data_IF_785384672880
#
_entry.id   IF_785384672880
#
_cell.length_a   1.000
_cell.length_b   1.000
_cell.length_c   1.000
_cell.angle_alpha   90.00
_cell.angle_beta   90.00
_cell.angle_gamma   90.00
#
_symmetry.space_group_name_H-M   'P 1'
#
loop_
_entity.id
_entity.type
_entity.pdbx_description
1 polymer ?
#
# COMPACT_ATOMS: atom_id res chain seq x y z
N UNK A 1 -16.84 6.99 1.61
CA UNK A 1 -15.33 5.94 1.05
C UNK A 1 -14.36 5.34 2.07
N UNK A 2 -14.76 3.98 1.81
CA UNK A 2 -13.25 3.48 2.82
C UNK A 2 -12.48 2.81 1.80
N UNK A 3 -11.10 3.43 2.50
CA UNK A 3 -9.99 2.73 1.47
C UNK A 3 -8.95 1.72 2.80
N UNK A 4 -8.79 0.47 1.95
CA UNK A 4 -7.54 -0.38 3.48
C UNK A 4 -6.44 -0.26 3.01
N UNK A 5 -5.83 -0.99 3.60
CA UNK A 5 -4.72 -1.05 3.40
C UNK A 5 -3.90 -2.03 4.57
N UNK A 6 -3.12 -3.58 4.05
CA UNK A 6 -2.17 -4.30 4.55
C UNK A 6 -0.96 -4.47 4.40
N UNK A 7 -0.36 -5.40 5.52
CA UNK A 7 1.18 -5.75 5.18
C UNK A 7 1.09 -7.38 4.79
N UNK A 8 2.20 -7.63 4.13
CA UNK A 8 2.39 -9.01 4.22
C UNK A 8 3.27 -9.60 5.05
N UNK A 9 4.16 -8.86 5.57
CA UNK A 9 5.21 -9.86 6.61
C UNK A 9 4.46 -9.90 7.90
N UNK A 10 4.69 -11.56 8.35
CA UNK A 10 4.20 -12.21 9.45
C UNK A 10 2.94 -12.32 9.25
N UNK A 11 2.17 -12.82 8.31
CA UNK A 11 1.31 -13.47 7.81
C UNK A 11 1.64 -14.48 6.80
N UNK A 12 1.06 -15.54 7.05
CA UNK A 12 0.48 -16.70 6.24
C UNK A 12 -0.27 -16.03 4.94
N UNK A 13 -0.54 -17.20 3.90
CA UNK A 13 -1.22 -16.93 2.91
C UNK A 13 -2.78 -16.84 2.97
N UNK A 14 -3.22 -18.11 4.10
CA UNK A 14 -4.45 -17.74 4.47
C UNK A 14 -5.14 -16.50 5.44
N UNK A 15 -4.51 -15.98 6.17
CA UNK A 15 -4.31 -14.69 6.73
C UNK A 15 -4.16 -13.40 6.04
N UNK A 16 -3.23 -13.55 5.11
CA UNK A 16 -3.52 -12.54 3.96
C UNK A 16 -4.60 -12.30 2.86
N UNK A 17 -4.78 -13.70 2.32
CA UNK A 17 -5.94 -13.39 1.48
C UNK A 17 -7.45 -13.68 2.00
N UNK A 18 -7.44 -14.03 3.36
CA UNK A 18 -8.85 -14.33 4.15
C UNK A 18 -9.13 -13.09 4.50
N UNK A 19 -8.07 -11.60 5.31
CA UNK A 19 -8.40 -10.69 5.25
C UNK A 19 -9.05 -9.78 4.57
N UNK A 20 -8.26 -9.80 2.64
CA UNK A 20 -9.25 -9.42 1.86
C UNK A 20 -10.47 -9.79 1.16
N UNK A 21 -10.64 -11.07 1.75
CA UNK A 21 -11.88 -11.75 1.13
C UNK A 21 -12.99 -11.60 2.26
N UNK A 22 -12.61 -11.08 3.17
CA UNK A 22 -13.60 -10.85 5.15
C UNK A 22 -13.86 -9.05 4.82
N UNK A 23 -13.60 -8.68 3.93
CA UNK A 23 -13.67 -7.20 3.67
C UNK A 23 -13.77 -6.99 2.15
N UNK A 24 -14.49 -7.87 1.34
CA UNK A 24 -14.62 -8.00 -0.02
C UNK A 24 -13.76 -6.58 -0.64
N UNK A 25 -12.55 -6.91 -1.10
CA UNK A 25 -12.00 -6.40 -1.62
C UNK A 25 -11.88 -6.73 -3.27
N UNK A 26 -11.65 -5.58 -3.44
CA UNK A 26 -11.98 -5.83 -5.00
C UNK A 26 -10.57 -5.36 -6.18
N UNK A 27 -9.91 -4.36 -5.58
CA UNK A 27 -8.77 -3.74 -6.29
C UNK A 27 -7.67 -4.09 -5.03
N UNK A 28 -6.31 -4.19 -5.04
CA UNK A 28 -5.36 -4.27 -4.67
C UNK A 28 -4.15 -3.32 -5.61
N UNK A 29 -4.05 -1.71 -4.85
CA UNK A 29 -3.08 -0.91 -5.13
C UNK A 29 -1.68 -1.68 -4.72
N UNK A 30 -0.59 -1.85 -5.25
CA UNK A 30 0.86 -2.13 -4.81
C UNK A 30 1.68 -0.86 -4.86
N UNK A 31 1.70 -0.30 -4.02
CA UNK A 31 2.70 1.02 -3.31
C UNK A 31 3.97 0.71 -2.93
N UNK A 32 4.53 -0.97 -3.24
CA UNK A 32 6.04 -0.65 -3.01
C UNK A 32 6.81 -0.56 -3.73
N UNK A 33 7.57 0.03 -3.41
CA UNK A 33 9.16 0.16 -4.48
C UNK A 33 9.46 -1.26 -5.10
N UNK A 34 10.27 -2.21 -4.04
CA UNK A 34 10.35 -3.66 -4.53
C UNK A 34 9.26 -4.43 -3.97
N UNK A 35 8.41 -4.90 -5.46
CA UNK A 35 7.76 -5.39 -5.42
C UNK A 35 7.85 -7.48 -5.91
N UNK A 36 9.13 -7.64 -5.99
CA UNK A 36 9.53 -8.65 -6.77
C UNK A 36 10.58 -9.82 -5.54
N UNK A 37 10.18 -9.03 -4.44
CA UNK A 37 11.19 -9.79 -2.94
C UNK A 37 10.74 -11.58 -3.03
N UNK A 38 11.44 -12.35 -3.00
CA UNK A 38 11.27 -13.76 -2.34
C UNK A 38 10.89 -14.16 -0.83
N UNK A 39 10.78 -13.70 -0.36
CA UNK A 39 10.34 -13.42 1.33
C UNK A 39 9.36 -13.38 1.08
N UNK A 40 8.36 -13.31 0.41
CA UNK A 40 6.97 -13.66 0.68
C UNK A 40 6.55 -14.42 -0.75
N UNK A 41 6.43 -15.91 -0.80
CA UNK A 41 5.65 -16.17 -2.18
C UNK A 41 4.82 -15.76 -2.45
N UNK A 42 4.01 -15.60 -2.27
CA UNK A 42 2.40 -15.58 -2.18
C UNK A 42 2.55 -13.54 -2.79
N UNK A 43 3.25 -12.91 -2.69
CA UNK A 43 3.15 -11.52 -2.36
C UNK A 43 4.45 -11.04 -3.31
N UNK A 44 4.98 -12.00 -4.13
CA UNK A 44 5.69 -11.28 -5.18
C UNK A 44 4.56 -10.92 -6.65
N UNK A 45 5.20 -9.93 -7.00
CA UNK A 45 4.37 -9.25 -7.91
C UNK A 45 4.17 -9.89 -9.13
N UNK A 46 4.93 -11.21 -9.63
CA UNK A 46 4.97 -12.26 -10.55
C UNK A 46 3.76 -13.27 -10.45
N UNK A 47 3.57 -13.72 -9.47
CA UNK A 47 2.64 -13.98 -8.37
C UNK A 47 1.63 -13.73 -8.07
N UNK A 48 1.22 -12.66 -7.40
CA UNK A 48 0.30 -12.03 -6.75
C UNK A 48 -1.14 -11.49 -7.72
N UNK A 49 -0.79 -11.18 -8.62
CA UNK A 49 -2.25 -11.16 -9.20
C UNK A 49 -2.72 -12.35 -9.85
N UNK A 50 -2.51 -13.28 -10.03
CA UNK A 50 -3.07 -14.94 -10.06
C UNK A 50 -3.43 -15.36 -8.90
N UNK A 51 -3.17 -15.24 -7.74
CA UNK A 51 -4.04 -15.49 -6.24
C UNK A 51 -4.87 -14.50 -5.88
N UNK A 52 -4.78 -13.22 -6.54
CA UNK A 52 -6.09 -12.58 -5.79
C UNK A 52 -7.24 -12.93 -6.57
N UNK A 53 -6.68 -12.76 -8.13
CA UNK A 53 -8.10 -13.43 -8.80
C UNK A 53 -8.75 -14.27 -8.89
N UNK A 54 -7.46 -15.23 -8.39
CA UNK A 54 -8.53 -17.01 -8.49
C UNK A 54 -9.21 -16.82 -6.81
N UNK A 55 -8.20 -16.33 -5.57
CA UNK A 55 -9.11 -16.65 -4.25
C UNK A 55 -9.71 -15.29 -3.99
N UNK A 56 -9.84 -14.19 -4.02
CA UNK A 56 -10.83 -12.93 -4.04
C UNK A 56 -11.27 -12.36 -5.20
N UNK A 57 -11.15 -12.66 -5.85
CA UNK A 57 -12.07 -11.90 -7.38
C UNK A 57 -11.26 -10.26 -7.92
N UNK A 58 -10.31 -10.52 -6.78
CA UNK A 58 -9.85 -9.14 -7.07
C UNK A 58 -8.42 -8.96 -8.23
N UNK A 59 -8.79 -7.10 -8.06
CA UNK A 59 -7.48 -7.02 -9.56
C UNK A 59 -6.44 -6.43 -8.99
N UNK A 60 -4.85 -6.75 -9.53
CA UNK A 60 -4.04 -6.09 -8.96
C UNK A 60 -3.15 -5.09 -10.06
N UNK A 61 -2.97 -3.78 -9.31
CA UNK A 61 -2.43 -3.19 -9.71
C UNK A 61 -1.08 -2.61 -9.18
N UNK A 62 0.20 -2.25 -10.18
CA UNK A 62 1.17 -1.26 -9.09
C UNK A 62 1.24 -0.28 -9.30
N UNK A 63 1.12 0.60 -8.31
CA UNK A 63 1.28 2.04 -8.40
C UNK A 63 2.71 3.20 -7.97
N UNK A 64 3.50 3.44 -8.98
CA UNK A 64 4.88 3.84 -8.34
C UNK A 64 4.58 5.18 -8.06
N UNK A 65 3.35 6.01 -8.25
CA UNK A 65 3.40 7.30 -7.68
C UNK A 65 3.03 7.26 -6.02
N UNK A 66 2.81 5.72 -5.12
CA UNK A 66 2.34 6.21 -4.22
C UNK A 66 4.04 5.48 -3.33
N UNK A 67 4.85 5.03 -3.41
CA UNK A 67 6.06 4.15 -3.26
C UNK A 67 7.38 5.42 -3.15
N UNK A 68 7.96 5.09 -2.43
CA UNK A 68 8.94 6.11 -2.00
C UNK A 68 10.14 6.20 -3.52
N UNK A 69 11.03 6.75 -3.43
CA UNK A 69 12.12 6.40 -3.72
C UNK A 69 13.19 5.44 -3.12
N UNK A 70 14.35 5.00 -4.05
CA UNK A 70 15.37 4.42 -3.05
C UNK A 70 15.69 5.24 -1.79
N UNK A 71 16.51 6.00 -2.31
CA UNK A 71 17.17 6.76 -1.25
C UNK A 71 16.50 7.15 0.13
N UNK A 72 15.10 7.60 -0.09
CA UNK A 72 14.15 8.02 1.37
C UNK A 72 14.16 6.22 1.91
N UNK A 73 13.95 5.12 1.12
CA UNK A 73 13.40 4.14 1.91
C UNK A 73 14.96 3.69 2.34
N UNK A 74 15.78 3.48 1.50
CA UNK A 74 17.71 3.05 2.00
C UNK A 74 18.05 4.15 3.73
N UNK A 75 17.90 5.29 3.80
CA UNK A 75 18.24 6.02 4.57
C UNK A 75 17.30 5.96 5.96
N UNK A 76 15.75 5.31 5.94
CA UNK A 76 15.26 4.98 6.67
C UNK A 76 15.60 3.32 7.14
N UNK A 77 15.39 2.41 6.28
CA UNK A 77 15.58 1.17 6.39
C UNK A 77 17.07 0.45 6.31
N UNK A 78 17.92 0.93 5.73
CA UNK A 78 19.47 0.16 6.04
C UNK A 78 20.20 1.39 7.12
N UNK A 79 20.23 2.62 6.80
CA UNK A 79 20.72 3.80 7.67
C UNK A 79 20.18 3.95 9.04
N UNK A 80 19.04 3.37 9.31
CA UNK A 80 18.30 3.21 10.68
C UNK A 80 18.06 5.06 10.76
N UNK A 81 17.58 5.17 9.85
CA UNK A 81 16.80 6.80 10.19
C UNK A 81 15.80 7.01 11.16
N UNK A 82 15.29 8.31 10.83
CA UNK A 82 14.04 8.75 12.17
C UNK A 82 13.12 8.40 11.28
N UNK A 83 12.07 7.92 12.16
CA UNK A 83 10.78 8.01 11.22
C UNK A 83 10.20 9.51 11.09
N UNK A 84 10.12 10.68 11.78
CA UNK A 84 10.03 11.70 11.42
C UNK A 84 10.53 12.16 10.11
N UNK A 85 11.55 11.96 10.01
CA UNK A 85 12.75 12.03 8.88
C UNK A 85 11.93 11.41 7.37
N UNK A 86 11.44 10.03 7.92
CA UNK A 86 11.13 9.59 6.95
C UNK A 86 9.80 10.09 6.11
N UNK A 87 8.89 10.46 7.51
CA UNK A 87 7.56 11.00 7.19
C UNK A 87 7.90 12.45 6.24
N UNK A 88 8.67 13.21 6.68
CA UNK A 88 8.50 14.26 6.41
C UNK A 88 9.31 13.91 4.83
N UNK A 89 10.04 13.19 4.32
CA UNK A 89 10.47 13.29 2.84
C UNK A 89 9.72 12.34 1.83
N UNK A 90 8.84 11.31 2.39
CA UNK A 90 7.58 10.80 2.07
C UNK A 90 6.93 11.73 1.71
N UNK A 91 5.99 12.59 2.73
CA UNK A 91 4.96 13.61 2.43
C UNK A 91 5.24 14.40 1.25
N UNK A 92 6.38 15.30 1.22
CA UNK A 92 7.20 16.14 0.45
C UNK A 92 6.78 15.67 -1.06
N UNK A 93 7.76 14.18 -1.09
CA UNK A 93 7.59 13.69 -2.13
C UNK A 93 6.20 13.48 -2.98
N UNK A 94 5.37 13.11 -2.06
CA UNK A 94 3.67 12.90 -2.86
C UNK A 94 3.03 13.98 -2.79
N UNK A 95 3.29 14.98 -2.37
CA UNK A 95 2.78 16.47 -2.13
C UNK A 95 3.61 17.01 -3.99
N UNK A 96 4.96 16.73 -3.95
CA UNK A 96 5.31 17.38 -5.40
C UNK A 96 5.24 16.33 -6.53
N UNK A 97 4.83 15.27 -6.42
CA UNK A 97 4.61 14.09 -7.44
C UNK A 97 2.82 14.59 -7.60
N UNK A 98 2.06 15.33 -6.95
CA UNK A 98 0.91 15.72 -6.17
C UNK A 98 -0.27 14.30 -7.27
N UNK A 99 0.16 13.59 -6.28
CA UNK A 99 -0.54 12.10 -6.22
C UNK A 99 -2.00 12.63 -6.00
N UNK A 100 -2.91 13.68 -5.37
CA UNK A 100 -4.21 13.61 -5.13
C UNK A 100 -4.46 14.08 -6.43
N UNK A 101 -4.04 14.79 -7.74
CA UNK A 101 -4.37 14.94 -8.90
C UNK A 101 -4.10 14.05 -9.99
N UNK A 102 -3.00 13.16 -9.79
CA UNK A 102 -2.72 11.98 -10.82
C UNK A 102 -3.72 10.93 -10.01
N UNK A 103 -3.97 10.29 -9.08
CA UNK A 103 -4.49 9.26 -8.83
C UNK A 103 -5.87 9.46 -9.31
N UNK A 104 -6.82 8.46 -9.72
CA UNK A 104 -8.13 8.60 -10.41
C UNK A 104 -8.75 8.21 -9.06
N UNK A 105 -9.46 9.16 -8.13
CA UNK A 105 -10.50 9.38 -7.31
C UNK A 105 -11.30 8.03 -7.65
N UNK A 106 -12.43 8.38 -8.64
CA UNK A 106 -13.41 7.75 -9.19
C UNK A 106 -12.55 5.72 -9.04
N UNK A 107 -11.88 5.50 -8.79
CA UNK A 107 -11.37 4.07 -8.98
C UNK A 107 -11.29 3.77 -7.44
N UNK A 108 -11.68 4.41 -6.39
CA UNK A 108 -11.50 4.28 -5.41
C UNK A 108 -12.81 3.82 -4.94
N UNK A 109 -13.96 4.04 -5.63
CA UNK A 109 -15.06 3.63 -5.39
C UNK A 109 -14.92 2.05 -5.39
N UNK A 110 -14.12 1.05 -5.88
CA UNK A 110 -14.46 0.28 -5.74
C UNK A 110 -13.24 -0.39 -4.55
N UNK A 111 -13.67 -1.39 -4.12
CA UNK A 111 -12.74 -1.38 -2.84
C UNK A 111 -11.97 -1.76 -2.79
N UNK A 112 -10.54 -0.83 -2.33
CA UNK A 112 -9.43 -0.96 -3.05
C UNK A 112 -8.63 -0.97 -1.48
N UNK A 113 -7.46 -2.00 -1.83
CA UNK A 113 -6.47 -2.27 -0.22
C UNK A 113 -5.05 -1.61 -1.22
N UNK A 114 -4.50 -1.03 -0.09
CA UNK A 114 -3.40 -0.50 -0.27
C UNK A 114 -2.25 -1.89 0.30
N UNK A 115 -1.36 -2.21 -0.20
CA UNK A 115 -0.37 -3.63 -0.09
C UNK A 115 1.14 -2.86 0.46
N UNK A 116 1.54 -3.20 1.76
CA UNK A 116 3.52 -2.50 1.47
C UNK A 116 3.64 -4.07 2.23
N UNK A 117 4.79 -3.82 2.78
CA UNK A 117 5.63 -4.69 3.11
C UNK A 117 5.35 -5.08 4.90
N UNK A 118 5.59 -3.85 5.68
CA UNK A 118 5.11 -3.98 7.50
C UNK A 118 4.23 -4.69 7.56
N UNK A 119 4.28 -5.52 8.56
CA UNK A 119 3.29 -6.00 9.33
C UNK A 119 2.03 -5.24 10.10
N UNK A 120 2.74 -3.90 10.31
CA UNK A 120 1.26 -2.83 10.93
C UNK A 120 2.04 -1.81 10.20
N UNK A 121 1.10 -0.95 10.04
CA UNK A 121 0.54 0.73 9.50
C UNK A 121 1.23 1.51 9.84
N UNK A 122 1.96 1.22 11.56
CA UNK A 122 2.18 2.44 12.03
C UNK A 122 3.45 3.24 11.98
N UNK A 123 4.57 2.56 10.84
CA UNK A 123 5.92 2.73 10.53
C UNK A 123 6.00 2.54 9.25
N UNK A 124 4.61 2.84 8.43
CA UNK A 124 4.67 2.52 7.20
C UNK A 124 4.38 3.40 6.03
N UNK A 125 4.92 3.70 4.63
CA UNK A 125 4.39 4.50 4.18
C UNK A 125 2.98 4.41 3.50
N UNK A 126 2.24 3.07 3.73
CA UNK A 126 0.58 2.95 3.44
C UNK A 126 -0.19 4.00 3.93
N UNK A 127 0.47 4.09 5.98
CA UNK A 127 -0.51 5.10 6.16
C UNK A 127 -0.41 6.31 6.26
N UNK A 128 0.87 7.05 5.56
CA UNK A 128 1.35 8.22 5.57
C UNK A 128 0.26 8.57 4.00
N UNK A 129 0.78 7.64 3.08
CA UNK A 129 -0.35 7.70 1.81
C UNK A 129 -1.88 7.85 2.43
N UNK A 130 -2.40 7.17 2.85
CA UNK A 130 -3.89 6.84 3.00
C UNK A 130 -4.28 8.62 4.02
N UNK A 131 -3.62 8.60 4.83
CA UNK A 131 -4.01 10.23 5.73
C UNK A 131 -3.33 11.01 4.65
N UNK A 132 -2.77 11.34 3.42
CA UNK A 132 -2.38 12.43 2.92
C UNK A 132 -3.85 12.54 2.03
N UNK A 133 -4.39 11.52 1.40
CA UNK A 133 -5.59 11.11 0.27
C UNK A 133 -6.81 11.86 1.13
N UNK A 134 -6.94 11.78 2.91
CA UNK A 134 -7.42 11.57 3.50
C UNK A 134 -7.99 12.89 3.74
N UNK A 135 -6.73 13.79 3.64
CA UNK A 135 -6.64 15.38 3.99
C UNK A 135 -7.29 16.07 2.77
N UNK A 136 -6.65 15.48 1.42
CA UNK A 136 -6.78 16.08 0.34
C UNK A 136 -8.32 16.00 -0.30
N UNK A 137 -8.40 14.65 -0.65
CA UNK A 137 -9.96 13.84 -1.17
C UNK A 137 -11.68 14.33 0.26
N UNK A 138 -10.82 14.61 1.40
CA UNK A 138 -11.80 14.14 2.21
C UNK A 138 -13.15 13.27 2.12
N UNK A 139 -13.87 12.98 3.12
CA UNK A 139 -14.99 11.93 3.21
C UNK A 139 -14.18 10.41 2.70
N UNK A 140 -13.14 10.10 3.23
CA UNK A 140 -12.25 9.22 3.28
C UNK A 140 -12.26 8.41 5.00
N UNK A 141 -12.51 6.77 5.09
CA UNK A 141 -12.39 6.02 6.39
C UNK A 141 -11.37 5.43 5.84
N UNK A 142 -10.33 5.24 6.28
CA UNK A 142 -9.05 4.65 6.42
C UNK A 142 -9.72 3.29 7.67
N UNK A 143 -8.85 2.19 6.76
CA UNK A 143 -8.80 1.41 7.72
C UNK A 143 -7.81 0.11 7.19
N UNK A 144 -6.38 -0.09 8.71
CA UNK A 144 -5.54 -1.12 8.32
C UNK A 144 -6.34 -2.24 8.56
N UNK A 145 -5.72 -3.59 7.71
CA UNK A 145 -6.10 -4.66 8.08
C UNK A 145 -5.07 -5.61 8.52
#
# INVERSE_FOLDING_TARGET
>A
MEIYSIGFTQKNASQFFGALRANNIERLLDVRLNNTSQLAGFAKQSDLPYFLKEICGADYEHEPLLAPTPEILDAFKKRKGDWAVYTQAYLSLIRERKVEQRLRRESFARRTVLLCSEATAEHCHRRLALEYLQQEWGDIIVRHL
#
